data_IF_635843205485
#
_entry.id   IF_635843205485
#
_cell.length_a   1.000
_cell.length_b   1.000
_cell.length_c   1.000
_cell.angle_alpha   90.00
_cell.angle_beta   90.00
_cell.angle_gamma   90.00
#
_symmetry.space_group_name_H-M   'P 1'
#
loop_
_entity.id
_entity.type
_entity.pdbx_description
1 polymer ?
#
# COMPACT_ATOMS: atom_id res chain seq x y z
N UNK A 1 9.18 -29.15 -7.19
CA UNK A 1 9.67 -28.17 -6.32
C UNK A 1 9.17 -26.91 -6.02
N UNK A 2 7.94 -26.96 -4.44
CA UNK A 2 7.33 -26.17 -4.24
C UNK A 2 7.86 -24.77 -4.36
N UNK A 3 7.72 -23.88 -4.64
CA UNK A 3 8.57 -22.56 -4.80
C UNK A 3 8.59 -22.03 -3.11
N UNK A 4 9.36 -22.33 -2.36
CA UNK A 4 9.26 -21.62 -0.85
C UNK A 4 9.16 -20.12 -0.63
N UNK A 5 8.04 -20.55 0.39
CA UNK A 5 7.70 -18.97 0.54
C UNK A 5 8.47 -18.54 1.29
N UNK A 6 9.43 -17.66 1.59
CA UNK A 6 10.13 -17.24 2.36
C UNK A 6 8.89 -16.82 4.04
N UNK A 7 7.83 -16.31 3.37
CA UNK A 7 7.24 -15.79 4.54
C UNK A 7 6.80 -17.04 5.78
N UNK A 8 6.92 -16.97 6.85
CA UNK A 8 6.42 -17.96 8.29
C UNK A 8 5.10 -17.90 7.50
N UNK A 9 4.66 -19.10 8.29
CA UNK A 9 3.78 -19.85 9.04
C UNK A 9 2.97 -18.52 9.88
N UNK A 10 1.81 -18.10 9.74
CA UNK A 10 0.79 -16.86 10.38
C UNK A 10 0.90 -17.43 11.75
N UNK A 11 -0.04 -18.72 12.11
CA UNK A 11 0.12 -18.92 13.47
C UNK A 11 1.34 -19.46 14.19
N UNK A 12 2.44 -19.98 13.52
CA UNK A 12 3.60 -19.92 14.01
C UNK A 12 4.15 -18.77 14.55
N UNK A 13 4.07 -17.85 13.86
CA UNK A 13 4.79 -16.75 13.98
C UNK A 13 4.10 -16.19 14.98
N UNK A 14 2.74 -15.97 15.38
CA UNK A 14 1.69 -15.15 16.13
C UNK A 14 2.24 -15.96 17.63
N UNK A 15 2.36 -17.29 17.65
CA UNK A 15 2.86 -18.55 19.10
C UNK A 15 4.22 -17.85 19.51
N UNK A 16 5.29 -17.31 18.21
CA UNK A 16 6.32 -17.23 18.86
C UNK A 16 6.81 -15.57 19.06
N UNK A 17 5.36 -14.67 18.62
CA UNK A 17 5.41 -13.52 19.26
C UNK A 17 4.79 -13.54 20.73
N UNK A 18 4.55 -14.19 21.28
CA UNK A 18 3.77 -14.49 22.46
C UNK A 18 2.26 -14.06 22.35
N UNK A 19 1.43 -14.23 21.29
CA UNK A 19 0.05 -13.66 21.19
C UNK A 19 -0.47 -14.87 22.15
N UNK A 20 -1.81 -14.41 22.92
CA UNK A 20 -2.37 -15.75 23.18
C UNK A 20 -3.75 -16.24 22.64
N UNK A 21 -3.82 -17.53 22.30
CA UNK A 21 -3.90 -18.43 21.45
C UNK A 21 -5.45 -19.28 21.92
N UNK A 22 -6.46 -19.77 21.84
CA UNK A 22 -7.18 -20.68 21.85
C UNK A 22 -6.93 -21.83 21.42
N UNK A 23 -6.57 -22.39 22.64
CA UNK A 23 -5.29 -24.07 22.37
C UNK A 23 -6.14 -24.80 21.57
N UNK A 24 -8.15 -25.18 21.79
CA UNK A 24 -8.34 -26.26 20.92
C UNK A 24 -8.50 -25.51 19.58
N UNK A 25 -8.10 -24.58 18.92
CA UNK A 25 -8.33 -23.82 17.43
C UNK A 25 -6.83 -24.33 17.15
N UNK A 26 -5.72 -24.68 17.71
CA UNK A 26 -4.46 -24.40 17.09
C UNK A 26 -4.36 -25.53 15.64
N UNK A 27 -4.79 -26.39 15.74
CA UNK A 27 -4.87 -27.38 14.74
C UNK A 27 -5.77 -27.29 13.42
N UNK A 28 -6.49 -26.20 13.80
CA UNK A 28 -7.34 -25.72 12.96
C UNK A 28 -7.18 -24.62 11.47
N UNK A 29 -7.65 -24.78 10.31
CA UNK A 29 -7.32 -24.29 9.22
C UNK A 29 -7.12 -22.68 9.97
N UNK A 30 -8.27 -22.39 10.42
CA UNK A 30 -8.48 -21.03 11.32
C UNK A 30 -8.25 -21.13 12.53
N UNK A 31 -7.52 -20.55 12.84
CA UNK A 31 -6.62 -20.18 14.69
C UNK A 31 -7.35 -18.86 15.29
N UNK A 32 -7.93 -19.05 16.48
CA UNK A 32 -8.55 -17.96 17.17
C UNK A 32 -7.73 -17.59 18.18
N UNK A 33 -6.93 -16.30 18.35
CA UNK A 33 -6.12 -15.59 18.93
C UNK A 33 -6.64 -13.86 20.06
N UNK A 34 -6.27 -13.65 21.00
CA UNK A 34 -6.54 -12.64 21.33
C UNK A 34 -6.00 -11.44 20.45
N UNK A 35 -6.83 -10.24 20.27
CA UNK A 35 -6.47 -9.67 19.72
C UNK A 35 -5.69 -8.11 20.10
N UNK A 36 -4.29 -8.13 19.95
CA UNK A 36 -3.30 -7.20 20.82
C UNK A 36 -3.88 -5.84 20.34
N UNK A 37 -4.65 -5.66 19.28
CA UNK A 37 -5.14 -4.04 19.14
C UNK A 37 -6.19 -3.61 19.66
N UNK A 38 -7.25 -4.99 20.21
CA UNK A 38 -8.65 -4.52 20.57
C UNK A 38 -8.68 -3.80 22.19
N UNK A 39 -7.27 -3.83 22.55
CA UNK A 39 -7.73 -3.67 24.03
C UNK A 39 -8.83 -4.56 24.87
N UNK A 40 -9.04 -3.87 26.13
CA UNK A 40 -10.02 -4.73 27.09
C UNK A 40 -11.53 -4.86 26.14
N UNK A 41 -11.85 -4.48 25.22
CA UNK A 41 -13.13 -4.27 24.74
C UNK A 41 -13.73 -5.84 24.54
N UNK A 42 -14.94 -5.81 25.59
CA UNK A 42 -15.28 -7.09 25.70
C UNK A 42 -16.31 -7.80 25.03
N UNK A 43 -16.85 -6.87 23.71
CA UNK A 43 -17.93 -7.01 22.83
C UNK A 43 -18.25 -8.39 22.15
N UNK A 44 -16.90 -8.98 21.81
CA UNK A 44 -17.50 -10.08 21.00
C UNK A 44 -16.13 -11.46 21.85
N UNK A 45 -16.47 -11.04 23.51
CA UNK A 45 -15.70 -12.29 24.21
C UNK A 45 -13.71 -12.21 23.73
N UNK A 46 -12.93 -13.39 24.22
CA UNK A 46 -11.45 -13.01 24.71
C UNK A 46 -10.82 -13.03 22.85
N UNK A 47 -11.35 -14.14 22.34
CA UNK A 47 -10.89 -14.44 20.92
C UNK A 47 -10.94 -13.63 19.89
N UNK A 48 -10.80 -12.58 19.30
CA UNK A 48 -11.24 -11.72 18.09
C UNK A 48 -10.16 -11.95 17.02
N UNK A 49 -9.26 -12.50 17.14
CA UNK A 49 -8.81 -12.31 16.38
C UNK A 49 -8.13 -13.93 15.24
N UNK A 50 -8.69 -13.76 13.92
CA UNK A 50 -8.81 -15.42 13.27
C UNK A 50 -7.68 -15.20 12.47
N UNK A 51 -7.11 -16.30 12.24
CA UNK A 51 -5.48 -16.62 11.99
C UNK A 51 -6.20 -17.57 11.16
N UNK A 52 -5.79 -17.47 9.64
CA UNK A 52 -5.86 -18.82 8.39
C UNK A 52 -4.46 -18.83 8.06
N UNK A 53 -4.08 -20.40 8.05
CA UNK A 53 -2.60 -20.43 8.07
C UNK A 53 -2.32 -21.05 6.41
N UNK A 54 -3.75 -21.26 6.02
CA UNK A 54 -3.51 -21.50 4.21
C UNK A 54 -3.57 -20.50 3.31
N UNK A 55 -4.26 -19.51 4.22
CA UNK A 55 -4.18 -18.26 3.12
C UNK A 55 -3.20 -17.05 3.61
N UNK A 56 -2.65 -17.16 4.66
CA UNK A 56 -1.58 -15.94 5.37
C UNK A 56 -2.59 -15.14 5.78
N UNK A 57 -3.40 -14.99 6.12
CA UNK A 57 -4.29 -13.55 6.29
C UNK A 57 -4.94 -13.83 8.13
N UNK A 58 -4.85 -12.48 8.37
CA UNK A 58 -5.84 -12.01 9.69
C UNK A 58 -6.79 -11.67 9.63
N UNK A 59 -7.96 -11.39 10.25
CA UNK A 59 -9.06 -10.74 10.63
C UNK A 59 -9.31 -10.64 11.71
N UNK A 60 -9.50 -9.37 12.70
CA UNK A 60 -10.06 -9.05 13.97
C UNK A 60 -11.83 -8.88 13.42
N UNK A 61 -12.36 -9.44 14.20
CA UNK A 61 -13.85 -8.96 14.11
C UNK A 61 -14.47 -8.43 14.86
N UNK A 62 -13.78 -7.05 15.27
CA UNK A 62 -14.28 -6.41 16.74
C UNK A 62 -13.59 -5.08 15.80
N UNK A 63 -12.14 -5.00 15.80
CA UNK A 63 -11.49 -3.66 15.50
C UNK A 63 -11.43 -3.52 14.05
N UNK A 64 -12.09 -4.81 13.07
CA UNK A 64 -11.85 -4.52 11.65
C UNK A 64 -10.18 -4.82 11.29
N UNK A 65 -9.87 -5.14 12.11
CA UNK A 65 -7.96 -5.14 11.44
C UNK A 65 -7.70 -5.87 10.56
N UNK A 66 -7.11 -6.46 9.47
CA UNK A 66 -7.06 -7.42 8.73
C UNK A 66 -6.10 -6.85 7.66
N UNK A 67 -5.72 -8.72 7.44
CA UNK A 67 -4.58 -8.21 6.35
C UNK A 67 -3.89 -9.74 6.23
N UNK A 68 -2.49 -9.60 5.25
CA UNK A 68 -1.16 -10.89 4.85
C UNK A 68 -0.71 -10.65 6.19
N UNK A 69 0.25 -11.96 6.34
CA UNK A 69 1.10 -12.33 6.97
C UNK A 69 2.22 -10.70 6.93
N UNK A 70 2.93 -10.36 5.97
CA UNK A 70 3.51 -9.09 6.22
C UNK A 70 2.90 -7.81 6.89
N UNK A 71 1.60 -7.77 6.29
CA UNK A 71 1.07 -6.42 7.74
C UNK A 71 0.79 -6.82 8.79
N UNK A 72 0.44 -8.25 9.52
CA UNK A 72 0.86 -8.54 10.79
C UNK A 72 1.85 -8.49 11.49
N UNK A 73 3.04 -8.90 10.73
CA UNK A 73 4.21 -8.96 11.41
C UNK A 73 4.48 -7.36 11.65
N UNK A 74 4.44 -6.46 10.43
CA UNK A 74 4.54 -5.14 10.54
C UNK A 74 3.94 -4.39 11.76
N UNK A 75 2.42 -4.52 12.21
CA UNK A 75 1.73 -4.32 13.34
C UNK A 75 2.33 -5.02 14.28
N UNK A 76 2.79 -6.16 14.58
CA UNK A 76 3.47 -6.97 15.75
C UNK A 76 4.50 -6.29 15.90
N UNK A 77 5.57 -6.08 15.07
CA UNK A 77 6.72 -5.78 15.60
C UNK A 77 7.05 -4.08 15.41
N UNK A 78 5.99 -3.21 14.83
CA UNK A 78 6.27 -1.82 14.80
C UNK A 78 7.76 -1.52 13.94
N UNK A 79 7.54 -2.36 12.75
CA UNK A 79 8.69 -1.90 11.61
C UNK A 79 8.51 -1.81 10.39
N UNK A 80 9.31 -1.05 9.71
CA UNK A 80 8.60 -0.79 8.15
C UNK A 80 8.55 -2.41 7.02
N UNK A 81 7.46 -2.39 6.47
CA UNK A 81 7.72 -3.42 5.59
C UNK A 81 8.78 -4.23 4.70
N UNK A 82 9.96 -3.30 4.64
CA UNK A 82 10.85 -3.75 3.64
C UNK A 82 12.01 -4.46 4.45
N UNK A 83 12.31 -3.51 5.89
CA UNK A 83 13.08 -4.35 6.78
C UNK A 83 12.70 -5.75 7.10
N UNK A 84 11.28 -6.46 7.08
CA UNK A 84 10.82 -7.44 7.53
C UNK A 84 11.35 -8.10 6.26
N UNK A 85 10.55 -8.18 5.24
CA UNK A 85 10.88 -8.74 3.85
C UNK A 85 12.13 -9.09 4.01
N UNK A 86 13.25 -8.12 3.93
CA UNK A 86 14.58 -8.34 3.45
C UNK A 86 15.37 -9.37 5.25
N UNK A 87 14.78 -9.18 6.31
CA UNK A 87 14.72 -9.67 7.25
C UNK A 87 14.44 -11.56 7.31
N UNK A 88 13.41 -11.69 6.70
CA UNK A 88 13.00 -12.57 5.99
C UNK A 88 13.48 -13.77 5.37
N UNK A 89 13.83 -12.63 4.23
CA UNK A 89 14.97 -13.00 3.43
C UNK A 89 16.57 -13.45 3.16
N UNK A 90 16.95 -12.99 4.45
CA UNK A 90 17.93 -13.23 4.76
C UNK A 90 18.16 -14.76 5.39
N UNK A 91 17.14 -14.48 6.30
CA UNK A 91 16.93 -16.05 7.25
C UNK A 91 16.82 -16.85 6.50
N UNK A 92 16.01 -16.68 5.29
CA UNK A 92 15.62 -17.96 4.54
C UNK A 92 17.02 -18.16 3.04
N UNK A 93 17.94 -17.48 3.55
CA UNK A 93 19.27 -17.96 2.71
C UNK A 93 19.13 -17.02 1.07
N UNK A 94 18.22 -16.32 1.33
CA UNK A 94 17.75 -15.50 -0.49
C UNK A 94 18.98 -14.41 -0.28
N UNK A 95 19.76 -14.41 -1.56
CA UNK A 95 20.66 -13.31 -1.72
C UNK A 95 20.10 -12.56 -2.25
N UNK A 96 19.98 -11.36 -1.70
CA UNK A 96 19.59 -10.07 -1.66
C UNK A 96 20.06 -9.20 -2.56
N UNK A 97 21.23 -9.24 -3.16
CA UNK A 97 22.02 -8.60 -4.57
C UNK A 97 21.69 -9.48 -5.37
N UNK A 98 21.25 -10.51 -5.69
CA UNK A 98 20.84 -11.26 -6.91
C UNK A 98 19.57 -11.39 -7.14
N UNK A 99 18.73 -10.91 -6.24
CA UNK A 99 16.95 -10.70 -6.33
C UNK A 99 16.81 -9.35 -7.15
N UNK A 100 17.86 -8.08 -6.13
CA UNK A 100 18.00 -6.69 -7.10
C UNK A 100 18.62 -6.44 -8.02
N UNK A 101 19.69 -7.40 -8.81
CA UNK A 101 20.01 -7.53 -9.74
C UNK A 101 18.94 -7.73 -11.06
N UNK A 102 18.06 -9.09 -10.59
CA UNK A 102 17.24 -9.46 -11.53
C UNK A 102 16.05 -8.31 -11.52
N UNK A 103 15.30 -7.07 -10.26
CA UNK A 103 14.64 -6.31 -10.19
C UNK A 103 15.01 -5.39 -11.31
N UNK A 104 16.11 -5.01 -11.34
CA UNK A 104 16.64 -3.76 -12.14
C UNK A 104 16.92 -4.06 -13.95
N UNK A 105 16.42 -5.63 -14.18
CA UNK A 105 16.67 -5.92 -15.01
C UNK A 105 14.95 -5.49 -15.71
N UNK A 106 14.38 -5.84 -14.90
CA UNK A 106 12.82 -5.41 -15.43
C UNK A 106 12.46 -4.49 -15.39
N UNK A 107 11.68 -4.28 -16.48
CA UNK A 107 10.94 -2.71 -16.90
C UNK A 107 10.00 -2.18 -15.70
N UNK A 108 9.98 -1.11 -15.30
CA UNK A 108 9.24 -0.55 -14.06
C UNK A 108 8.06 -1.16 -14.56
N UNK A 109 7.10 -0.86 -15.60
CA UNK A 109 5.86 -1.07 -15.77
C UNK A 109 5.87 -2.61 -15.45
N UNK A 110 6.70 -3.31 -15.62
CA UNK A 110 7.09 -5.24 -14.91
C UNK A 110 6.69 -5.33 -13.53
N UNK A 111 6.84 -4.11 -12.65
CA UNK A 111 7.03 -3.95 -11.29
C UNK A 111 5.54 -3.90 -10.87
N UNK A 112 4.84 -2.81 -11.54
CA UNK A 112 3.51 -2.41 -10.85
C UNK A 112 3.01 -3.75 -10.60
N UNK A 113 2.28 -3.47 -9.62
CA UNK A 113 0.95 -4.63 -9.08
C UNK A 113 -0.07 -5.02 -9.51
N UNK A 114 -1.21 -5.98 -9.43
CA UNK A 114 -2.30 -5.91 -10.13
C UNK A 114 -3.39 -4.93 -10.00
N UNK A 115 -3.27 -4.53 -8.38
CA UNK A 115 -4.21 -2.89 -8.07
C UNK A 115 -3.81 -2.01 -8.87
N UNK A 116 -2.26 -1.58 -9.30
CA UNK A 116 -1.99 -0.22 -10.03
C UNK A 116 -2.43 -0.64 -11.40
N UNK A 117 -2.24 -1.61 -11.93
CA UNK A 117 -2.40 -1.97 -13.33
C UNK A 117 -3.80 -1.81 -13.50
N UNK A 118 -4.54 -2.39 -12.50
CA UNK A 118 -6.35 -1.82 -12.62
C UNK A 118 -6.89 -0.51 -12.48
N UNK A 119 -6.09 -0.19 -11.94
CA UNK A 119 -6.11 1.88 -11.44
C UNK A 119 -6.18 2.28 -13.18
N UNK A 120 -5.22 2.15 -13.71
CA UNK A 120 -4.91 2.49 -15.25
C UNK A 120 -6.13 1.63 -15.74
N UNK A 121 -6.80 0.97 -16.09
CA UNK A 121 -7.68 0.30 -17.08
C UNK A 121 -6.98 -0.94 -17.60
N UNK A 122 -6.15 -1.51 -16.69
CA UNK A 122 -5.53 -2.64 -16.96
C UNK A 122 -5.87 -3.93 -16.44
N UNK A 123 -6.98 -4.32 -16.65
CA UNK A 123 -8.18 -5.66 -16.33
C UNK A 123 -7.16 -6.90 -15.84
N UNK A 124 -6.49 -7.22 -16.55
CA UNK A 124 -5.58 -9.32 -16.13
C UNK A 124 -4.12 -9.34 -16.97
N UNK A 125 -3.43 -9.53 -16.37
CA UNK A 125 -2.19 -9.91 -16.81
C UNK A 125 -1.88 -10.55 -18.00
N UNK A 126 -1.09 -8.87 -18.33
CA UNK A 126 -0.28 -8.95 -19.42
C UNK A 126 -0.51 -9.59 -20.92
N UNK A 127 -1.80 -9.49 -21.39
CA UNK A 127 -2.83 -9.97 -22.08
C UNK A 127 -2.19 -10.16 -23.71
N UNK A 128 -1.31 -9.22 -23.87
CA UNK A 128 -0.67 -8.54 -24.93
C UNK A 128 0.43 -9.82 -24.91
N UNK A 129 1.37 -9.61 -24.13
CA UNK A 129 3.00 -9.65 -24.26
C UNK A 129 3.29 -11.15 -23.70
N UNK A 130 1.76 -12.34 -23.50
CA UNK A 130 2.13 -13.51 -23.15
C UNK A 130 2.18 -14.16 -24.65
N UNK A 131 1.40 -13.36 -25.97
CA UNK A 131 1.30 -13.77 -26.87
C UNK A 131 2.24 -13.84 -27.97
N UNK A 132 2.99 -12.63 -27.77
CA UNK A 132 3.86 -12.33 -28.52
C UNK A 132 5.52 -12.23 -28.16
N UNK A 133 6.37 -13.40 -28.94
CA UNK A 133 7.87 -13.43 -28.91
C UNK A 133 8.76 -12.19 -28.84
N UNK A 134 8.34 -11.39 -29.96
CA UNK A 134 8.82 -10.25 -30.28
C UNK A 134 9.21 -8.88 -28.67
N UNK A 135 10.70 -8.97 -28.62
CA UNK A 135 10.92 -7.95 -27.14
C UNK A 135 10.78 -6.66 -27.69
N UNK A 136 11.00 -6.38 -29.27
CA UNK A 136 10.73 -4.61 -29.38
C UNK A 136 9.27 -4.39 -28.81
N UNK A 137 8.61 -4.97 -29.39
CA UNK A 137 6.88 -5.07 -29.55
C UNK A 137 6.32 -5.07 -27.81
N UNK A 138 7.12 -5.92 -27.01
CA UNK A 138 6.88 -6.19 -25.52
C UNK A 138 7.65 -5.09 -24.79
N UNK A 139 8.84 -4.44 -25.19
CA UNK A 139 9.46 -2.78 -24.99
C UNK A 139 8.20 -1.79 -24.70
N UNK A 140 7.60 -1.60 -26.59
CA UNK A 140 6.95 -0.28 -26.64
C UNK A 140 5.45 -0.16 -25.67
N UNK A 141 4.96 -2.00 -25.10
CA UNK A 141 3.69 -2.10 -24.73
C UNK A 141 4.43 -1.74 -22.89
N UNK A 142 5.32 -1.99 -22.62
CA UNK A 142 6.17 -1.63 -21.50
C UNK A 142 6.13 -0.07 -21.38
N UNK A 143 6.72 0.61 -22.15
CA UNK A 143 6.97 1.98 -22.11
C UNK A 143 5.57 2.70 -22.38
N UNK A 144 4.56 1.83 -22.79
CA UNK A 144 3.24 2.66 -22.83
C UNK A 144 2.57 2.51 -21.15
N UNK A 145 2.68 1.65 -21.08
CA UNK A 145 1.86 0.88 -19.98
C UNK A 145 2.63 2.20 -18.53
N UNK A 146 3.99 2.59 -18.67
CA UNK A 146 4.41 2.84 -18.00
C UNK A 146 4.15 4.38 -17.61
N UNK A 147 3.84 4.97 -19.04
CA UNK A 147 3.44 6.19 -19.50
C UNK A 147 2.17 6.40 -18.79
N UNK A 148 1.09 5.52 -18.89
CA UNK A 148 0.17 5.63 -18.84
C UNK A 148 0.25 5.76 -17.09
N UNK A 149 1.17 5.31 -16.18
CA UNK A 149 0.83 4.71 -14.77
C UNK A 149 1.64 6.09 -14.38
N UNK A 150 2.43 6.52 -14.83
CA UNK A 150 3.06 7.89 -14.15
C UNK A 150 2.51 9.11 -14.63
N UNK A 151 1.62 9.33 -15.72
CA UNK A 151 0.53 10.11 -16.13
C UNK A 151 -0.88 10.16 -14.85
N UNK A 152 -1.49 9.00 -14.73
CA UNK A 152 -2.08 8.67 -13.23
C UNK A 152 -1.88 8.77 -12.03
N UNK A 153 -0.44 8.77 -12.00
CA UNK A 153 -0.08 9.63 -10.39
C UNK A 153 0.36 10.64 -10.52
N UNK A 154 0.82 11.26 -11.44
CA UNK A 154 1.12 12.74 -11.39
C UNK A 154 -0.42 13.66 -11.18
N UNK A 155 -1.37 12.86 -11.99
CA UNK A 155 -2.93 13.28 -11.75
C UNK A 155 -3.34 13.28 -10.43
N UNK A 156 -3.05 12.22 -9.92
CA UNK A 156 -3.18 11.73 -8.12
C UNK A 156 -2.75 12.84 -7.05
N UNK A 157 -0.95 12.98 -7.69
CA UNK A 157 -0.32 13.71 -6.59
C UNK A 157 -0.83 15.67 -6.84
N UNK A 158 -1.07 16.14 -7.82
CA UNK A 158 -1.88 17.20 -8.12
C UNK A 158 -3.26 17.46 -6.93
N UNK A 159 -4.01 16.49 -7.80
CA UNK A 159 -5.66 16.30 -6.95
C UNK A 159 -5.25 16.78 -5.02
N UNK A 160 -4.36 15.52 -4.90
CA UNK A 160 -4.33 15.49 -3.21
C UNK A 160 -3.02 16.77 -2.60
N UNK A 161 -2.25 17.02 -3.38
CA UNK A 161 -1.84 18.72 -3.14
C UNK A 161 -2.77 20.09 -2.81
N UNK A 162 -3.99 20.18 -4.30
CA UNK A 162 -4.80 20.47 -4.15
C UNK A 162 -5.61 19.96 -2.54
N UNK A 163 -6.17 19.23 -2.52
CA UNK A 163 -7.14 18.85 -1.05
C UNK A 163 -6.31 19.15 -0.34
N UNK A 164 -4.65 18.97 -0.01
CA UNK A 164 -3.92 19.41 1.01
C UNK A 164 -4.44 20.88 2.04
N UNK A 165 -3.50 21.87 0.33
CA UNK A 165 -3.75 23.58 0.61
C UNK A 165 -5.09 23.95 0.93
N UNK A 166 -6.58 22.60 0.49
CA UNK A 166 -7.70 23.30 1.06
C UNK A 166 -7.88 23.23 2.55
N UNK A 167 -7.26 22.13 2.86
CA UNK A 167 -7.01 21.61 4.33
C UNK A 167 -6.36 22.23 5.35
N UNK A 168 -5.10 23.07 4.84
CA UNK A 168 -4.62 23.97 5.89
C UNK A 168 -5.08 25.27 5.96
N UNK A 169 -6.06 25.73 4.58
CA UNK A 169 -6.66 27.12 5.06
C UNK A 169 -7.69 26.94 5.77
N UNK A 170 -8.24 25.98 6.09
CA UNK A 170 -9.31 25.75 6.75
C UNK A 170 -9.17 25.21 8.08
N UNK A 171 -7.57 25.32 8.34
CA UNK A 171 -7.42 24.90 9.85
C UNK A 171 -7.53 23.36 10.01
N UNK A 172 -7.78 22.48 8.92
CA UNK A 172 -8.22 20.91 8.72
C UNK A 172 -6.70 20.09 8.66
N UNK A 173 -5.21 20.27 8.45
CA UNK A 173 -4.39 19.35 8.18
C UNK A 173 -4.43 18.05 8.47
N UNK A 174 -4.55 17.83 9.77
CA UNK A 174 -4.99 16.44 10.01
C UNK A 174 -5.88 15.74 8.84
N UNK A 175 -6.97 16.40 8.66
CA UNK A 175 -7.55 15.12 7.84
C UNK A 175 -7.07 15.04 6.48
N UNK A 176 -6.47 16.50 5.97
CA UNK A 176 -5.46 16.41 4.73
C UNK A 176 -4.72 15.34 4.84
N UNK A 177 -3.77 14.38 5.98
CA UNK A 177 -2.56 13.62 6.11
C UNK A 177 -3.40 12.60 5.82
N UNK A 178 -4.28 12.56 7.01
CA UNK A 178 -5.04 11.35 6.53
C UNK A 178 -5.69 10.69 5.08
N UNK A 179 -6.23 11.50 4.58
CA UNK A 179 -6.19 11.61 2.92
C UNK A 179 -5.05 11.17 2.44
N UNK A 180 -4.40 11.57 2.66
CA UNK A 180 -2.95 11.21 2.05
C UNK A 180 -2.66 9.93 2.38
N UNK A 181 -2.47 9.68 3.38
CA UNK A 181 -2.07 8.61 3.41
C UNK A 181 -2.62 6.90 3.01
N UNK A 182 -4.17 7.53 3.16
CA UNK A 182 -5.15 6.47 2.59
C UNK A 182 -5.10 6.79 0.81
N UNK A 183 -4.91 7.54 0.22
CA UNK A 183 -4.77 7.53 -0.92
C UNK A 183 -3.25 6.50 -1.27
N UNK A 184 -2.30 7.21 -0.83
CA UNK A 184 -1.10 6.37 -0.49
C UNK A 184 -1.03 4.78 -0.34
N UNK A 185 -1.66 4.21 0.94
CA UNK A 185 -2.19 2.93 0.52
C UNK A 185 -3.00 2.14 -0.65
N UNK A 186 -3.79 2.91 -1.04
CA UNK A 186 -4.77 2.68 -2.08
C UNK A 186 -3.71 2.70 -3.48
N UNK A 187 -3.03 3.24 -3.81
CA UNK A 187 -1.94 3.54 -4.78
C UNK A 187 -0.97 2.38 -4.60
N UNK A 188 -0.91 1.85 -3.18
CA UNK A 188 0.89 1.01 -2.93
C UNK A 188 1.67 2.09 -3.50
N UNK A 189 1.80 3.42 -2.95
CA UNK A 189 2.68 4.15 -3.46
C UNK A 189 3.13 5.44 -2.57
N UNK A 190 4.06 5.99 -1.75
CA UNK A 190 4.43 6.82 -0.91
C UNK A 190 4.03 8.41 -1.44
N UNK A 191 2.79 8.30 -1.49
CA UNK A 191 2.40 10.34 -1.94
C UNK A 191 2.44 11.08 -0.89
N UNK A 192 3.03 11.05 0.70
CA UNK A 192 2.95 11.97 1.27
C UNK A 192 4.28 12.74 1.55
N UNK A 193 5.26 11.47 1.25
CA UNK A 193 6.43 12.68 1.33
C UNK A 193 6.51 13.92 0.14
N UNK A 194 6.33 12.91 -1.45
CA UNK A 194 6.38 14.04 -2.37
C UNK A 194 5.33 15.15 -2.19
N UNK A 195 4.30 15.07 -1.85
CA UNK A 195 3.06 16.31 -1.83
C UNK A 195 3.81 17.13 -0.93
N UNK A 196 4.47 16.85 0.44
CA UNK A 196 4.71 17.67 1.38
C UNK A 196 5.81 18.07 0.98
N UNK A 197 7.09 17.74 0.43
CA UNK A 197 8.10 18.43 -0.75
C UNK A 197 7.02 18.98 -1.38
N UNK A 198 6.27 19.06 -2.40
CA UNK A 198 5.68 20.13 -3.59
C UNK A 198 5.57 21.09 -2.69
N UNK A 199 4.79 20.93 -1.36
CA UNK A 199 3.99 21.87 -0.61
C UNK A 199 5.05 23.15 -0.34
N UNK A 200 5.94 22.15 0.39
CA UNK A 200 6.93 23.23 1.05
C UNK A 200 8.05 23.71 -0.13
N UNK A 201 8.11 23.74 -1.37
CA UNK A 201 8.88 23.77 -2.10
C UNK A 201 8.77 25.23 -2.70
N UNK A 202 7.75 25.56 -2.86
CA UNK A 202 7.50 27.08 -3.34
C UNK A 202 7.39 27.55 -4.58
N UNK A 203 8.09 28.06 -4.82
CA UNK A 203 8.50 28.25 -6.31
C UNK A 203 9.05 27.47 -6.71
N UNK A 204 9.91 26.34 -6.20
CA UNK A 204 10.81 25.17 -6.68
C UNK A 204 9.76 24.05 -7.32
N UNK A 205 8.59 24.20 -6.74
CA UNK A 205 7.98 22.95 -7.01
C UNK A 205 8.06 21.85 -8.64
N UNK A 206 8.32 20.68 -8.04
CA UNK A 206 8.04 19.48 -9.66
C UNK A 206 6.95 20.25 -10.37
N UNK A 207 7.70 19.78 -11.52
CA UNK A 207 6.69 20.00 -13.20
C UNK A 207 5.13 19.13 -12.88
N UNK A 208 5.07 18.50 -11.90
CA UNK A 208 3.83 17.80 -11.75
C UNK A 208 2.47 18.60 -11.09
N UNK A 209 3.29 19.52 -10.30
CA UNK A 209 2.56 20.93 -9.08
C UNK A 209 2.15 21.66 -10.02
N UNK A 210 2.77 21.72 -11.04
CA UNK A 210 2.35 23.23 -11.87
C UNK A 210 1.09 23.72 -11.95
N UNK A 211 0.34 24.81 -11.95
CA UNK A 211 -0.89 25.48 -11.70
C UNK A 211 -1.91 24.77 -10.81
N UNK A 212 -1.28 24.04 -10.08
CA UNK A 212 -2.02 23.57 -8.86
C UNK A 212 -2.57 24.95 -7.78
N UNK A 213 -1.47 25.83 -7.44
CA UNK A 213 -2.04 27.08 -6.75
C UNK A 213 -3.02 27.54 -7.40
N UNK A 214 -2.97 27.77 -8.83
CA UNK A 214 -4.22 28.42 -9.49
C UNK A 214 -5.97 27.97 -9.53
N UNK A 215 -5.42 26.00 -9.45
CA UNK A 215 -6.96 25.15 -9.34
C UNK A 215 -7.58 25.84 -7.89
N UNK A 216 -6.58 25.54 -6.41
CA UNK A 216 -6.66 26.05 -5.37
C UNK A 216 -7.30 26.92 -5.17
N UNK A 217 -6.99 28.18 -5.84
CA UNK A 217 -7.31 29.27 -5.46
C UNK A 217 -9.14 29.55 -6.28
N UNK A 218 -8.80 28.93 -7.86
CA UNK A 218 -10.29 28.81 -8.14
C UNK A 218 -11.34 28.31 -7.44
N UNK A 219 -10.97 27.32 -7.06
CA UNK A 219 -12.22 26.22 -5.87
C UNK A 219 -12.40 27.18 -4.86
N UNK A 220 -11.45 27.92 -4.23
CA UNK A 220 -12.11 28.62 -2.88
C UNK A 220 -12.98 29.84 -3.44
N UNK A 221 -12.58 30.20 -4.53
CA UNK A 221 -13.66 31.38 -5.12
C UNK A 221 -14.91 30.83 -5.56
N UNK A 222 -15.01 29.70 -6.05
CA UNK A 222 -16.68 28.92 -6.33
C UNK A 222 -16.81 28.81 -5.06
N UNK A 223 -16.67 28.22 -4.04
CA UNK A 223 -16.86 27.73 -2.72
C UNK A 223 -17.46 28.92 -1.63
N UNK A 224 -16.62 30.24 -1.54
CA UNK A 224 -16.74 31.41 -0.83
C UNK A 224 -18.66 32.37 -2.15
N UNK A 225 -18.51 31.68 -3.05
CA UNK A 225 -19.23 32.26 -3.81
C UNK A 225 -20.79 31.33 -3.72
N UNK A 226 -20.71 29.92 -3.65
CA UNK A 226 -21.92 29.49 -3.42
C UNK A 226 -22.72 29.57 -1.90
N UNK A 227 -21.05 30.08 -0.88
CA UNK A 227 -22.03 30.48 0.39
C UNK A 227 -22.52 31.90 0.42
N UNK A 228 -22.68 32.46 -0.50
CA UNK A 228 -23.12 33.98 -0.45
C UNK A 228 -24.49 34.12 -1.12
N UNK A 229 -25.45 32.82 -1.66
CA UNK A 229 -26.44 32.88 -2.51
C UNK A 229 -27.64 31.88 -1.51
#
# INVERSE_FOLDING_TARGET
MSTASYLPDIVEYAVSAGLQVRSNTLNKEQTEFCCPWCGESLSKGKYKLSLNRLKGVYKCFTCAEHGGILDFIQKIENRPREEILNGLRQKNGVNLAKLQKRRNKKHPAELLSATQLKLIGFLDNRTPQKKVRDKNYIKKINDWIWAEWLQYLDSKKRDALVHLILCIENNQFQQGIEHLENLSKELDHNLVDEVLEAYGSGNQSPTWAEGVNNISRGLKEVYQSSLRQ
#
